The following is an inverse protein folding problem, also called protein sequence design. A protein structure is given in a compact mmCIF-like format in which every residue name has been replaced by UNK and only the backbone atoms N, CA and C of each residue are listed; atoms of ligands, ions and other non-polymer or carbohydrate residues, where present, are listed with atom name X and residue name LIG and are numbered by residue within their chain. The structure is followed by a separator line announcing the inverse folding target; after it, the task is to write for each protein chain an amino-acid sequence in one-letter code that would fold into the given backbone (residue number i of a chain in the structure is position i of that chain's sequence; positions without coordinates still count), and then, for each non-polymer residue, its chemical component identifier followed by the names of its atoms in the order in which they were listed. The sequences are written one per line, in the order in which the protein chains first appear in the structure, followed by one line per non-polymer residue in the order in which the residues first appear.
data_IF_682454861888
#
_entry.id   IF_682454861888
#
_cell.length_a   1.000
_cell.length_b   1.000
_cell.length_c   1.000
_cell.angle_alpha   90.00
_cell.angle_beta   90.00
_cell.angle_gamma   90.00
#
_symmetry.space_group_name_H-M   'P 1'
#
loop_
_entity.id
_entity.type
_entity.pdbx_description
1 polymer ?
#
# COMPACT_ATOMS: atom_id res chain seq x y z
N UNK A 1 -35.04 -0.07 14.47
CA UNK A 1 -35.45 1.05 13.82
C UNK A 1 -34.42 1.79 14.50
N UNK A 2 -34.09 3.15 13.49
CA UNK A 2 -32.98 4.22 13.84
C UNK A 2 -31.84 4.03 13.22
N UNK A 3 -31.97 4.51 11.88
CA UNK A 3 -31.62 6.07 11.23
C UNK A 3 -29.88 5.80 11.23
N UNK A 4 -29.34 5.80 10.26
CA UNK A 4 -28.27 6.37 9.52
C UNK A 4 -28.56 7.55 8.46
N UNK A 5 -28.26 8.92 9.47
CA UNK A 5 -28.10 9.95 9.12
C UNK A 5 -27.27 10.15 7.32
N UNK A 6 -28.04 10.36 6.21
CA UNK A 6 -27.18 11.11 5.24
C UNK A 6 -27.08 12.26 5.75
N UNK A 7 -25.71 12.81 5.21
CA UNK A 7 -25.64 14.48 5.41
C UNK A 7 -24.47 14.81 4.31
N UNK A 8 -24.71 15.66 3.51
CA UNK A 8 -24.32 16.62 2.74
C UNK A 8 -23.18 16.37 1.63
N UNK A 9 -23.48 16.24 0.70
CA UNK A 9 -22.78 16.32 -0.35
C UNK A 9 -22.77 17.80 -1.03
N UNK A 10 -22.05 18.72 -0.70
CA UNK A 10 -22.32 20.51 -1.22
C UNK A 10 -21.34 19.79 -2.61
N UNK A 11 -21.92 20.77 -3.67
CA UNK A 11 -22.04 21.10 -4.75
C UNK A 11 -20.92 22.29 -4.89
N UNK A 12 -20.31 22.62 -5.40
CA UNK A 12 -19.60 23.83 -5.92
C UNK A 12 -20.29 24.47 -7.43
N UNK A 13 -20.25 25.60 -7.35
CA UNK A 13 -21.09 26.45 -8.45
C UNK A 13 -20.18 26.22 -9.70
N UNK A 14 -20.96 25.56 -11.30
CA UNK A 14 -20.54 26.07 -12.49
C UNK A 14 -19.84 27.61 -12.33
N UNK A 15 -18.77 27.70 -12.77
CA UNK A 15 -17.96 29.43 -12.91
C UNK A 15 -17.48 29.34 -14.93
N UNK A 16 -18.73 29.69 -15.57
CA UNK A 16 -18.34 29.39 -16.56
C UNK A 16 -17.67 30.86 -17.20
N UNK A 17 -16.61 30.84 -18.08
CA UNK A 17 -15.91 32.34 -18.71
C UNK A 17 -15.73 31.73 -19.62
N UNK A 18 -16.03 32.66 -20.73
CA UNK A 18 -15.80 32.67 -22.33
C UNK A 18 -14.27 32.79 -22.83
N UNK A 19 -14.39 31.73 -24.30
CA UNK A 19 -13.19 32.39 -24.75
C UNK A 19 -12.96 33.64 -25.31
N UNK A 20 -11.83 34.44 -25.14
CA UNK A 20 -11.29 34.80 -26.69
C UNK A 20 -10.19 34.55 -26.94
N UNK A 21 -9.94 33.97 -28.27
CA UNK A 21 -8.57 33.44 -28.85
C UNK A 21 -8.22 35.44 -29.35
N UNK A 22 -6.92 35.56 -29.12
CA UNK A 22 -6.15 36.50 -30.03
C UNK A 22 -4.80 35.52 -30.89
N UNK A 23 -5.38 35.89 -31.96
CA UNK A 23 -4.38 35.42 -33.24
C UNK A 23 -3.28 36.25 -33.08
N UNK A 24 -2.31 35.88 -32.79
CA UNK A 24 -0.62 36.51 -33.60
C UNK A 24 0.00 35.82 -34.37
N UNK A 25 0.14 37.01 -35.43
CA UNK A 25 1.28 36.27 -36.70
C UNK A 25 2.67 36.16 -36.31
N UNK A 26 3.85 35.53 -36.85
CA UNK A 26 5.03 35.54 -36.72
C UNK A 26 5.51 36.52 -37.68
N UNK A 27 5.86 37.80 -36.98
CA UNK A 27 7.03 38.78 -37.44
C UNK A 27 8.38 37.86 -37.31
N UNK A 28 9.08 37.36 -38.36
CA UNK A 28 10.78 37.26 -38.44
C UNK A 28 11.19 38.22 -38.24
N UNK A 29 11.97 38.57 -37.64
CA UNK A 29 13.38 39.51 -37.24
C UNK A 29 14.45 38.54 -37.03
N UNK A 30 15.65 38.51 -37.44
CA UNK A 30 17.38 37.76 -37.78
C UNK A 30 17.40 39.32 -36.44
N UNK A 31 17.88 39.07 -35.52
CA UNK A 31 18.65 39.46 -34.30
C UNK A 31 20.20 39.37 -34.47
N UNK A 32 21.37 39.87 -35.02
CA UNK A 32 22.43 39.49 -34.42
C UNK A 32 23.48 39.71 -33.42
N UNK A 33 24.10 38.55 -33.11
CA UNK A 33 24.63 38.21 -32.23
C UNK A 33 25.74 39.01 -32.24
N UNK A 34 25.69 39.45 -31.03
CA UNK A 34 27.18 40.35 -30.30
C UNK A 34 28.00 39.08 -29.39
N UNK A 35 29.18 39.03 -29.24
CA UNK A 35 29.68 38.66 -28.29
C UNK A 35 30.69 39.71 -27.42
N UNK A 36 29.58 40.03 -26.60
CA UNK A 36 29.59 41.23 -25.18
C UNK A 36 30.41 40.43 -24.03
N UNK A 37 31.92 40.38 -24.31
CA UNK A 37 32.43 40.28 -22.76
C UNK A 37 32.21 41.20 -22.10
N UNK A 38 31.29 40.94 -20.76
CA UNK A 38 31.29 41.93 -19.73
C UNK A 38 30.78 40.79 -18.29
N UNK A 39 32.14 41.06 -17.28
CA UNK A 39 32.68 41.81 -16.55
C UNK A 39 31.23 41.17 -15.11
N UNK A 40 31.92 40.60 -14.07
CA UNK A 40 30.89 40.33 -12.72
C UNK A 40 29.97 40.15 -12.41
N UNK A 41 30.03 38.33 -12.36
CA UNK A 41 29.26 37.67 -11.93
C UNK A 41 28.38 37.96 -10.57
N UNK A 42 27.41 38.92 -11.34
CA UNK A 42 25.88 39.43 -10.67
C UNK A 42 25.50 37.75 -9.82
N UNK A 43 25.79 37.72 -8.72
CA UNK A 43 25.18 36.19 -8.16
C UNK A 43 23.77 36.43 -7.47
N UNK A 44 22.72 36.41 -8.28
CA UNK A 44 21.78 36.32 -8.09
C UNK A 44 21.18 35.90 -7.04
N UNK A 45 20.94 36.91 -5.99
CA UNK A 45 20.20 36.67 -4.85
C UNK A 45 18.80 36.19 -4.49
N UNK A 46 18.33 34.98 -5.97
CA UNK A 46 17.51 34.33 -5.77
C UNK A 46 17.63 32.91 -6.62
N UNK A 47 19.00 32.45 -6.80
CA UNK A 47 19.20 31.25 -7.59
C UNK A 47 19.10 30.28 -6.21
N UNK A 48 18.57 29.02 -6.22
CA UNK A 48 18.74 28.22 -5.12
C UNK A 48 20.14 27.40 -4.94
N UNK A 49 20.73 27.10 -4.27
CA UNK A 49 21.60 26.14 -3.36
C UNK A 49 21.51 25.04 -4.69
N UNK A 50 22.70 24.25 -4.91
CA UNK A 50 22.90 22.94 -5.34
C UNK A 50 21.42 21.84 -4.34
N UNK A 51 22.32 21.76 -3.39
CA UNK A 51 21.61 21.30 -2.36
C UNK A 51 19.47 21.44 -2.45
N UNK A 52 19.46 22.78 -2.33
CA UNK A 52 17.82 23.31 -2.33
C UNK A 52 17.07 23.14 -3.82
N UNK A 53 18.09 22.91 -4.82
CA UNK A 53 17.55 22.33 -6.28
C UNK A 53 17.12 21.02 -6.34
N UNK A 54 18.08 20.02 -5.82
CA UNK A 54 17.88 18.91 -4.88
C UNK A 54 16.41 18.45 -4.52
N UNK A 55 16.44 19.26 -2.79
CA UNK A 55 15.30 18.91 -2.67
C UNK A 55 13.85 19.41 -2.78
N UNK A 56 13.94 20.41 -3.75
CA UNK A 56 12.75 20.97 -4.84
C UNK A 56 12.37 19.98 -5.61
N UNK A 57 13.47 19.43 -6.11
CA UNK A 57 13.40 17.89 -7.28
C UNK A 57 12.75 17.10 -6.54
N UNK A 58 13.18 16.84 -5.00
CA UNK A 58 12.43 15.75 -4.34
C UNK A 58 11.39 16.03 -3.69
N UNK A 59 10.83 16.97 -3.16
CA UNK A 59 9.60 17.77 -3.03
C UNK A 59 8.60 17.55 -4.49
N UNK A 60 9.42 17.80 -5.44
CA UNK A 60 8.52 18.23 -6.46
C UNK A 60 7.90 16.37 -7.35
N UNK A 61 8.94 15.47 -7.33
CA UNK A 61 9.03 14.05 -7.07
C UNK A 61 7.90 13.54 -6.14
N UNK A 62 7.52 14.04 -5.16
CA UNK A 62 6.77 13.79 -4.27
C UNK A 62 5.65 14.44 -4.26
N UNK A 63 5.54 15.64 -4.65
CA UNK A 63 4.44 16.52 -5.18
C UNK A 63 3.82 16.09 -6.58
N UNK A 64 2.36 15.59 -6.35
CA UNK A 64 1.50 15.22 -7.31
C UNK A 64 0.77 16.33 -8.26
N UNK A 65 1.15 17.78 -7.83
CA UNK A 65 0.66 18.98 -8.21
C UNK A 65 0.18 18.84 -10.04
N UNK A 66 1.42 18.73 -10.61
CA UNK A 66 1.81 18.44 -12.00
C UNK A 66 1.99 16.57 -12.80
N UNK A 67 1.38 16.05 -11.73
CA UNK A 67 1.84 14.43 -12.43
C UNK A 67 0.77 13.79 -12.09
N UNK A 68 -0.44 14.24 -11.49
CA UNK A 68 -1.95 13.21 -11.23
C UNK A 68 -2.13 13.88 -12.69
N UNK A 69 -2.90 12.22 -13.42
CA UNK A 69 -3.53 12.74 -14.78
C UNK A 69 -5.06 12.97 -14.21
N UNK A 70 -5.95 13.55 -14.86
CA UNK A 70 -7.38 13.98 -15.03
C UNK A 70 -8.05 12.83 -14.55
N UNK A 71 -8.68 13.28 -14.04
CA UNK A 71 -9.98 11.89 -12.95
C UNK A 71 -10.38 11.34 -14.33
N UNK A 72 -10.36 10.11 -14.09
CA UNK A 72 -11.45 9.29 -15.07
C UNK A 72 -12.96 9.47 -15.32
N UNK A 73 -13.23 9.59 -16.19
CA UNK A 73 -14.82 10.15 -15.99
C UNK A 73 -15.09 8.63 -17.18
N UNK A 74 -16.43 8.21 -16.71
CA UNK A 74 -16.98 6.96 -17.04
C UNK A 74 -18.12 7.60 -16.90
N UNK A 75 -18.84 6.49 -17.91
CA UNK A 75 -20.05 6.64 -18.68
C UNK A 75 -21.07 5.55 -17.72
N UNK A 76 -22.39 6.08 -18.01
CA UNK A 76 -23.37 5.64 -17.02
C UNK A 76 -23.58 4.04 -16.87
N UNK A 77 -23.13 3.37 -18.08
CA UNK A 77 -23.29 1.62 -17.99
C UNK A 77 -22.15 1.31 -17.79
N UNK A 78 -20.68 2.38 -17.81
CA UNK A 78 -19.85 2.01 -17.48
C UNK A 78 -19.27 2.30 -15.78
N UNK A 79 -20.00 2.82 -15.53
CA UNK A 79 -20.00 2.98 -14.01
C UNK A 79 -21.35 1.74 -12.92
N UNK A 80 -21.95 1.86 -13.67
CA UNK A 80 -23.11 0.19 -13.48
C UNK A 80 -21.69 -0.91 -13.55
N UNK A 81 -21.24 -1.23 -14.48
CA UNK A 81 -19.79 -2.28 -14.58
C UNK A 81 -19.41 -2.10 -13.40
N UNK A 82 -18.51 -0.95 -13.49
CA UNK A 82 -17.24 -1.12 -12.04
C UNK A 82 -17.80 -1.24 -11.05
N UNK A 83 -18.96 -0.59 -10.77
CA UNK A 83 -19.97 -1.11 -9.54
C UNK A 83 -20.38 -2.34 -9.10
N UNK A 84 -20.56 -3.07 -10.11
CA UNK A 84 -21.34 -4.91 -10.13
C UNK A 84 -19.59 -5.50 -9.78
N UNK A 85 -18.49 -4.99 -10.56
CA UNK A 85 -17.30 -6.08 -10.34
C UNK A 85 -17.01 -5.65 -8.97
N UNK A 86 -16.89 -4.47 -8.56
CA UNK A 86 -16.57 -3.82 -7.19
C UNK A 86 -17.17 -4.64 -6.15
N UNK A 87 -18.59 -4.48 -6.17
CA UNK A 87 -19.14 -5.56 -5.45
C UNK A 87 -19.73 -7.21 -5.59
N UNK A 88 -19.52 -7.58 -6.90
CA UNK A 88 -18.73 -8.93 -6.30
C UNK A 88 -17.68 -9.08 -5.92
N UNK A 89 -16.43 -8.68 -6.22
CA UNK A 89 -15.72 -8.40 -5.50
C UNK A 89 -15.60 -8.45 -4.16
N UNK A 90 -16.25 -7.76 -3.46
CA UNK A 90 -16.19 -7.51 -2.57
C UNK A 90 -17.33 -8.73 -1.71
N UNK A 91 -17.95 -8.88 -1.89
CA UNK A 91 -18.71 -10.49 -1.49
C UNK A 91 -17.72 -11.28 -1.70
N UNK A 92 -17.16 -11.90 -3.01
CA UNK A 92 -16.21 -12.79 -2.76
C UNK A 92 -15.28 -12.61 -1.27
N UNK A 93 -14.66 -11.40 -1.38
CA UNK A 93 -13.65 -11.40 -0.41
C UNK A 93 -14.11 -11.32 1.37
N UNK A 94 -15.52 -11.04 1.29
CA UNK A 94 -16.49 -11.53 2.64
C UNK A 94 -15.94 -12.88 2.84
N UNK A 95 -16.82 -13.56 1.93
CA UNK A 95 -16.63 -15.26 2.01
C UNK A 95 -15.23 -16.03 2.21
N UNK A 96 -14.20 -15.24 1.85
CA UNK A 96 -12.55 -15.60 2.30
C UNK A 96 -12.92 -15.68 3.19
N UNK A 97 -13.08 -14.45 3.85
CA UNK A 97 -12.86 -13.87 5.52
C UNK A 97 -13.76 -14.62 6.66
N UNK A 98 -15.13 -14.86 5.91
CA UNK A 98 -15.82 -15.99 6.14
C UNK A 98 -15.18 -17.93 6.25
N UNK A 99 -15.21 -18.04 5.77
CA UNK A 99 -14.48 -19.71 5.79
C UNK A 99 -13.26 -19.30 6.66
N UNK A 100 -12.04 -18.61 6.81
CA UNK A 100 -11.14 -18.54 7.23
C UNK A 100 -11.13 -18.24 8.96
N UNK A 101 -12.34 -17.76 9.44
CA UNK A 101 -13.54 -17.69 10.42
C UNK A 101 -13.89 -18.58 11.24
N UNK A 102 -14.35 -18.89 10.12
CA UNK A 102 -15.18 -20.63 10.06
C UNK A 102 -13.58 -22.17 10.39
N UNK A 103 -12.81 -21.78 9.80
CA UNK A 103 -11.92 -23.19 10.08
C UNK A 103 -10.76 -22.63 11.08
N UNK A 104 -10.43 -21.50 11.62
CA UNK A 104 -10.16 -21.08 12.92
C UNK A 104 -11.17 -21.41 14.21
N UNK A 105 -12.42 -21.19 13.96
CA UNK A 105 -13.17 -21.80 14.85
C UNK A 105 -13.27 -22.99 15.16
N UNK A 106 -13.05 -23.71 14.09
CA UNK A 106 -13.40 -25.45 13.98
C UNK A 106 -11.72 -25.61 14.66
N UNK A 107 -10.73 -25.02 14.16
CA UNK A 107 -9.36 -25.40 15.02
C UNK A 107 -9.27 -24.97 16.61
N UNK A 108 -9.83 -23.78 17.05
CA UNK A 108 -10.20 -23.68 18.51
C UNK A 108 -11.00 -24.70 18.96
N UNK A 109 -12.32 -25.15 18.33
CA UNK A 109 -12.84 -26.42 18.86
C UNK A 109 -12.82 -27.43 19.34
N UNK A 110 -11.41 -27.99 18.09
CA UNK A 110 -10.37 -29.21 18.06
C UNK A 110 -9.55 -28.84 18.67
N UNK A 111 -8.78 -27.82 19.25
CA UNK A 111 -8.15 -28.13 20.81
C UNK A 111 -8.71 -28.23 21.79
N UNK A 112 -9.80 -27.32 21.95
CA UNK A 112 -10.72 -27.96 23.65
C UNK A 112 -10.91 -29.08 23.70
N UNK A 113 -11.99 -29.71 22.84
CA UNK A 113 -11.65 -31.46 23.01
C UNK A 113 -10.97 -31.85 23.28
N UNK A 114 -9.67 -31.47 22.45
CA UNK A 114 -8.43 -32.67 22.88
C UNK A 114 -7.90 -32.28 24.69
N UNK A 115 -8.08 -30.73 24.88
CA UNK A 115 -7.70 -30.75 26.49
C UNK A 115 -8.15 -31.39 27.03
N UNK A 116 -10.09 -31.40 27.00
CA UNK A 116 -10.82 -31.65 27.71
C UNK A 116 -10.58 -33.39 27.94
N UNK A 117 -10.28 -33.92 26.48
CA UNK A 117 -9.71 -35.29 26.56
C UNK A 117 -8.51 -35.86 27.45
N UNK A 118 -7.44 -34.91 27.84
CA UNK A 118 -6.50 -35.10 28.64
C UNK A 118 -6.93 -34.75 30.11
N UNK A 119 -7.78 -33.83 30.19
CA UNK A 119 -7.55 -33.69 31.91
C UNK A 119 -8.96 -34.71 32.16
N UNK A 120 -9.71 -35.79 31.37
CA UNK A 120 -9.98 -36.88 31.55
C UNK A 120 -9.79 -38.11 31.45
N UNK A 121 -8.49 -37.83 30.83
CA UNK A 121 -7.44 -39.12 30.68
C UNK A 121 -6.35 -39.48 32.30
N UNK A 122 -7.03 -38.09 32.95
CA UNK A 122 -6.44 -38.20 34.69
C UNK A 122 -4.90 -38.23 34.52
N UNK A 123 -3.90 -37.61 33.37
CA UNK A 123 -2.28 -36.64 33.61
C UNK A 123 -2.21 -35.10 33.89
N UNK A 124 -2.89 -35.06 35.31
CA UNK A 124 -2.25 -33.78 35.77
C UNK A 124 -1.29 -32.83 35.22
N UNK A 125 -0.12 -34.01 35.18
CA UNK A 125 1.05 -33.25 34.75
C UNK A 125 0.89 -32.74 33.30
N UNK A 126 0.34 -33.45 32.54
CA UNK A 126 0.66 -33.45 31.48
C UNK A 126 -0.52 -32.34 30.38
N UNK A 127 -1.52 -31.96 31.09
CA UNK A 127 -2.51 -31.09 30.94
C UNK A 127 -1.55 -30.16 31.59
N UNK A 128 -0.91 -29.43 32.55
CA UNK A 128 -0.36 -28.51 33.64
C UNK A 128 0.72 -27.94 32.64
N UNK A 129 1.32 -28.63 31.53
CA UNK A 129 2.56 -28.49 30.63
C UNK A 129 1.95 -27.88 29.60
N UNK A 130 1.09 -28.56 28.93
CA UNK A 130 0.38 -27.93 27.45
C UNK A 130 -0.65 -26.95 27.65
N UNK A 131 -0.98 -26.36 28.99
CA UNK A 131 -1.81 -25.48 29.10
C UNK A 131 -1.09 -24.38 29.33
N UNK A 132 0.18 -24.25 29.83
CA UNK A 132 1.24 -23.32 30.18
C UNK A 132 2.09 -22.64 29.21
N UNK A 133 1.50 -21.20 29.31
CA UNK A 133 1.22 -19.72 28.54
C UNK A 133 2.97 -20.18 28.31
N UNK A 134 3.18 -20.01 26.86
CA UNK A 134 4.72 -20.07 26.46
C UNK A 134 4.86 -18.41 26.08
N UNK A 135 5.76 -18.10 26.98
CA UNK A 135 6.86 -16.80 26.67
C UNK A 135 7.64 -16.40 25.88
N UNK A 136 7.62 -15.28 24.56
CA UNK A 136 8.74 -15.42 24.40
C UNK A 136 9.20 -16.72 22.98
N UNK A 137 8.29 -17.27 22.67
CA UNK A 137 8.28 -17.96 21.65
C UNK A 137 8.00 -17.16 20.53
N UNK A 138 9.09 -17.29 19.41
CA UNK A 138 9.04 -16.67 17.80
C UNK A 138 8.91 -18.01 17.01
N UNK A 139 8.02 -17.63 15.54
CA UNK A 139 8.27 -18.78 14.51
C UNK A 139 10.15 -18.50 14.23
N UNK A 140 10.34 -19.46 13.81
CA UNK A 140 11.71 -19.98 13.41
C UNK A 140 11.95 -18.87 11.80
N UNK A 141 13.09 -18.50 11.57
CA UNK A 141 13.95 -17.57 10.36
C UNK A 141 13.28 -18.26 9.58
N UNK A 142 13.43 -19.53 9.33
CA UNK A 142 13.54 -20.53 8.64
C UNK A 142 11.87 -20.85 7.73
N UNK A 143 10.86 -20.22 8.29
CA UNK A 143 9.65 -20.18 7.77
C UNK A 143 9.38 -19.40 7.10
N UNK A 144 9.90 -19.24 5.96
CA UNK A 144 9.67 -17.99 5.09
C UNK A 144 8.52 -18.07 4.52
N UNK A 145 8.27 -16.74 4.02
CA UNK A 145 7.27 -16.07 3.82
C UNK A 145 6.67 -17.12 1.78
N UNK A 146 6.27 -17.06 1.64
CA UNK A 146 5.69 -17.89 0.12
C UNK A 146 6.01 -17.04 -0.92
N UNK A 147 7.08 -17.40 -1.78
CA UNK A 147 7.41 -16.55 -3.27
C UNK A 147 6.45 -16.66 -4.55
N UNK A 148 5.89 -15.67 -5.51
CA UNK A 148 5.57 -16.08 -6.38
C UNK A 148 6.39 -17.77 -7.60
N UNK A 149 7.77 -17.26 -7.62
CA UNK A 149 8.15 -18.19 -8.11
C UNK A 149 9.10 -18.98 -7.07
N UNK A 150 9.82 -20.36 -7.43
CA UNK A 150 10.60 -20.97 -6.46
C UNK A 150 11.91 -20.66 -6.28
N UNK A 151 12.86 -21.29 -5.75
CA UNK A 151 14.11 -20.46 -5.55
C UNK A 151 14.80 -21.79 -6.35
N UNK A 152 16.28 -21.81 -6.54
CA UNK A 152 16.82 -22.92 -7.52
C UNK A 152 17.35 -23.96 -6.31
N UNK A 153 16.81 -23.69 -5.47
CA UNK A 153 16.90 -25.49 -4.50
C UNK A 153 15.63 -24.73 -3.70
N UNK A 154 14.48 -25.77 -3.65
CA UNK A 154 13.44 -25.47 -3.65
C UNK A 154 13.06 -26.15 -1.98
N UNK A 155 14.21 -26.80 -1.45
CA UNK A 155 14.07 -27.84 0.27
C UNK A 155 15.57 -28.09 -0.05
N UNK A 156 16.20 -27.75 1.50
CA UNK A 156 17.42 -28.21 1.89
C UNK A 156 16.95 -29.31 2.74
N UNK A 157 17.40 -30.54 2.16
CA UNK A 157 17.38 -31.79 2.96
C UNK A 157 19.06 -31.55 3.73
N UNK A 158 20.30 -31.10 3.15
CA UNK A 158 20.93 -30.85 4.53
C UNK A 158 20.95 -30.48 5.42
N UNK A 159 19.99 -29.84 6.25
CA UNK A 159 19.45 -28.87 7.23
C UNK A 159 20.21 -29.29 8.39
N UNK A 160 21.06 -28.76 9.03
CA UNK A 160 21.38 -29.29 10.22
C UNK A 160 21.24 -28.26 11.51
N UNK A 161 21.09 -28.07 12.77
CA UNK A 161 20.74 -27.15 13.62
C UNK A 161 22.14 -26.43 14.19
N UNK A 162 22.32 -24.99 13.89
CA UNK A 162 23.30 -24.71 14.38
C UNK A 162 23.81 -25.36 15.90
N UNK A 163 25.09 -25.72 15.89
CA UNK A 163 25.42 -26.05 17.52
C UNK A 163 26.01 -24.57 18.22
N UNK A 164 24.92 -24.89 19.42
CA UNK A 164 24.99 -23.52 20.28
C UNK A 164 26.19 -23.78 21.45
N UNK A 165 27.16 -23.15 21.27
CA UNK A 165 28.12 -23.23 21.79
C UNK A 165 27.77 -22.86 23.15
N UNK A 166 27.93 -23.70 24.49
CA UNK A 166 27.49 -23.24 25.94
C UNK A 166 29.01 -22.33 26.44
N UNK A 167 28.40 -21.05 26.37
CA UNK A 167 29.22 -20.36 26.54
C UNK A 167 28.46 -20.29 28.52
#
# INVERSE_FOLDING_TARGET
MNKFGLSNFVRPSIFRSHCLGSIKTPTSVSTFVRFARTSAKKKNRGELSASQVRQKNLLSAVSGARKVPRKLDMCVEDLIRHNTVTRAWALYQKEIRDKRAQNLERQYRMIDEACDALKSAGDRNLYNKATKREFGKRFPMELRVPTDTPPKIVWQYEWSPEEKEKK
#
